data_IF_994571217407
#
_entry.id   IF_994571217407
#
_cell.length_a   1.000
_cell.length_b   1.000
_cell.length_c   1.000
_cell.angle_alpha   90.00
_cell.angle_beta   90.00
_cell.angle_gamma   90.00
#
_symmetry.space_group_name_H-M   'P 1'
#
loop_
_entity.id
_entity.type
_entity.pdbx_description
1 polymer ?
#
# COMPACT_ATOMS: atom_id res chain seq x y z
N UNK A 1 3.09 -26.18 -0.71
CA UNK A 1 3.16 -24.53 -0.97
C UNK A 1 4.39 -23.86 -1.56
N UNK A 2 3.92 -23.88 -3.00
CA UNK A 2 4.85 -24.11 -4.00
C UNK A 2 5.19 -22.90 -4.90
N UNK A 3 5.91 -22.88 -5.96
CA UNK A 3 6.05 -21.79 -7.39
C UNK A 3 6.18 -19.86 -7.01
N UNK A 4 5.42 -19.65 -6.24
CA UNK A 4 4.47 -18.43 -6.11
C UNK A 4 6.21 -17.44 -5.71
N UNK A 5 7.00 -17.71 -4.43
CA UNK A 5 7.98 -17.37 -4.11
C UNK A 5 9.10 -17.59 -5.03
N UNK A 6 9.37 -18.45 -6.01
CA UNK A 6 10.38 -18.06 -7.16
C UNK A 6 10.66 -17.18 -7.95
N UNK A 7 9.07 -16.77 -8.32
CA UNK A 7 9.28 -15.80 -8.99
C UNK A 7 9.81 -14.07 -8.64
N UNK A 8 9.74 -13.92 -7.28
CA UNK A 8 10.24 -12.96 -6.36
C UNK A 8 12.05 -13.31 -6.34
N UNK A 9 12.22 -14.11 -6.33
CA UNK A 9 13.92 -14.26 -6.23
C UNK A 9 14.71 -13.64 -7.57
N UNK A 10 15.29 -12.44 -7.26
CA UNK A 10 16.18 -11.99 -8.27
C UNK A 10 17.70 -12.70 -7.94
N UNK A 11 18.19 -13.29 -8.49
CA UNK A 11 19.50 -13.44 -8.03
C UNK A 11 20.12 -12.09 -7.90
N UNK A 12 21.39 -12.23 -6.99
CA UNK A 12 22.41 -10.91 -6.89
C UNK A 12 22.84 -10.52 -7.61
N UNK A 13 23.30 -9.80 -8.39
CA UNK A 13 24.35 -9.25 -9.48
C UNK A 13 25.45 -8.47 -9.05
N UNK A 14 26.15 -8.66 -9.72
CA UNK A 14 27.60 -7.07 -8.84
C UNK A 14 27.22 -6.10 -9.28
N UNK A 15 27.88 -4.83 -8.52
CA UNK A 15 27.37 -3.75 -8.48
C UNK A 15 28.84 -3.40 -9.45
N UNK A 16 28.74 -2.91 -9.91
CA UNK A 16 29.72 -2.21 -10.92
C UNK A 16 30.01 -0.53 -11.07
N UNK A 17 28.71 -0.55 -10.46
CA UNK A 17 28.85 1.19 -9.68
C UNK A 17 29.34 2.13 -8.54
N UNK A 18 29.03 3.23 -8.91
CA UNK A 18 29.05 3.72 -7.45
C UNK A 18 28.16 3.73 -6.55
N UNK A 19 28.68 2.73 -5.44
CA UNK A 19 27.69 2.61 -4.24
C UNK A 19 27.31 3.82 -3.48
N UNK A 20 27.70 4.95 -3.11
CA UNK A 20 27.26 6.11 -2.68
C UNK A 20 26.10 6.77 -3.26
N UNK A 21 25.89 6.64 -4.29
CA UNK A 21 24.59 7.05 -5.14
C UNK A 21 23.87 5.79 -5.09
N UNK A 22 24.09 4.70 -4.89
CA UNK A 22 23.15 3.70 -4.83
C UNK A 22 22.37 3.53 -3.18
N UNK A 23 23.30 4.25 -2.06
CA UNK A 23 22.51 4.40 -1.20
C UNK A 23 21.87 5.30 -1.04
N UNK A 24 22.37 6.71 -1.54
CA UNK A 24 21.04 7.70 -1.87
C UNK A 24 19.87 7.91 -2.59
N UNK A 25 19.91 6.95 -3.80
CA UNK A 25 18.68 6.11 -4.46
C UNK A 25 17.74 5.48 -3.61
N UNK A 26 18.39 4.77 -2.71
CA UNK A 26 17.90 3.68 -1.85
C UNK A 26 17.05 4.35 -0.63
N UNK A 27 18.20 5.64 0.03
CA UNK A 27 17.24 6.28 0.84
C UNK A 27 15.96 7.31 0.84
N UNK A 28 16.08 8.00 -0.78
CA UNK A 28 14.94 8.68 -1.47
C UNK A 28 13.84 7.82 -1.78
N UNK A 29 14.20 6.58 -1.94
CA UNK A 29 12.83 5.35 -2.75
C UNK A 29 12.74 5.21 -0.70
N UNK A 30 13.09 4.65 0.02
CA UNK A 30 12.71 4.76 1.44
C UNK A 30 11.75 5.67 1.95
N UNK A 31 12.22 7.29 1.95
CA UNK A 31 11.27 8.48 2.11
C UNK A 31 10.23 8.75 1.50
N UNK A 32 9.97 8.24 0.08
CA UNK A 32 9.13 8.33 -0.31
C UNK A 32 7.72 7.32 0.30
N UNK A 33 8.27 6.05 0.15
CA UNK A 33 7.20 4.89 1.66
C UNK A 33 7.23 5.26 2.36
N UNK A 34 8.68 5.88 3.33
CA UNK A 34 7.33 6.60 4.24
C UNK A 34 6.50 7.74 4.21
N UNK A 35 6.44 8.55 3.54
CA UNK A 35 5.57 9.12 3.23
C UNK A 35 4.29 8.81 3.03
N UNK A 36 4.12 7.93 1.91
CA UNK A 36 3.26 7.46 1.50
C UNK A 36 2.39 6.40 2.62
N UNK A 37 3.06 5.95 3.42
CA UNK A 37 2.92 4.85 4.40
C UNK A 37 2.54 5.69 5.87
N UNK A 38 2.81 7.16 6.57
CA UNK A 38 2.24 7.84 7.06
C UNK A 38 1.10 8.82 6.63
N UNK A 39 0.74 9.21 5.20
CA UNK A 39 -0.65 9.63 4.79
C UNK A 39 -1.78 8.58 4.83
N UNK A 40 -1.66 7.37 4.67
CA UNK A 40 -2.46 6.25 4.79
C UNK A 40 -2.91 6.02 6.72
N UNK A 41 -2.18 6.29 6.84
CA UNK A 41 -2.02 6.00 8.34
C UNK A 41 -2.98 6.97 9.15
N UNK A 42 -2.65 8.37 8.51
CA UNK A 42 -3.03 9.89 9.32
C UNK A 42 -4.56 9.42 8.25
N UNK A 43 -4.80 9.26 7.14
CA UNK A 43 -6.38 9.40 6.47
C UNK A 43 -7.29 7.99 7.53
N UNK A 44 -6.90 7.07 7.58
CA UNK A 44 -7.16 5.81 8.47
C UNK A 44 -7.76 6.21 9.74
N UNK A 45 -6.94 6.98 10.74
CA UNK A 45 -7.23 7.44 11.98
C UNK A 45 -7.90 8.38 11.73
N UNK A 46 -8.07 9.70 10.64
CA UNK A 46 -9.12 10.28 10.59
C UNK A 46 -10.51 9.96 10.20
N UNK A 47 -10.17 8.84 9.41
CA UNK A 47 -11.84 8.31 9.17
C UNK A 47 -12.44 7.26 10.57
N UNK A 48 -11.20 6.58 11.34
CA UNK A 48 -11.72 6.34 12.65
C UNK A 48 -12.48 7.08 13.92
N UNK A 49 -11.63 8.09 13.61
CA UNK A 49 -12.23 9.43 14.56
C UNK A 49 -13.56 10.51 13.93
N UNK A 50 -14.50 9.62 12.68
CA UNK A 50 -15.33 10.67 12.59
C UNK A 50 -16.18 8.85 12.66
N UNK A 51 -16.15 7.79 12.15
CA UNK A 51 -16.95 6.71 12.63
C UNK A 51 -17.12 7.04 14.01
N UNK A 52 -16.09 7.23 15.03
CA UNK A 52 -16.74 7.59 16.53
C UNK A 52 -17.53 8.58 16.73
N UNK A 53 -17.39 9.94 16.11
CA UNK A 53 -17.97 10.33 16.01
C UNK A 53 -19.44 10.05 15.60
N UNK A 54 -19.53 9.77 14.55
CA UNK A 54 -21.06 8.82 14.24
C UNK A 54 -21.93 8.07 14.85
N UNK A 55 -21.21 7.15 15.73
CA UNK A 55 -21.63 6.56 16.96
C UNK A 55 -22.05 7.35 18.53
N UNK A 56 -21.51 8.18 18.32
CA UNK A 56 -22.14 9.10 19.87
C UNK A 56 -23.57 9.79 19.24
N UNK A 57 -23.89 9.99 17.82
CA UNK A 57 -24.84 10.77 17.13
C UNK A 57 -26.56 10.35 17.07
N UNK A 58 -26.90 9.41 18.41
CA UNK A 58 -28.41 8.43 17.39
C UNK A 58 -28.68 9.20 16.53
N UNK A 59 -29.24 10.79 16.03
CA UNK A 59 -29.64 11.52 15.19
C UNK A 59 -28.85 11.58 13.90
N UNK A 60 -27.31 10.97 13.71
CA UNK A 60 -26.70 10.94 12.40
C UNK A 60 -27.15 9.20 11.88
N UNK A 61 -27.97 8.67 12.40
CA UNK A 61 -28.04 7.19 11.88
C UNK A 61 -28.33 6.94 10.49
N UNK A 62 -28.11 7.75 9.27
CA UNK A 62 -28.28 7.45 8.00
C UNK A 62 -27.42 6.07 7.73
N UNK A 63 -28.11 5.24 6.94
CA UNK A 63 -27.16 4.06 6.62
C UNK A 63 -26.09 4.12 5.65
N UNK A 64 -25.05 5.04 5.95
CA UNK A 64 -23.91 5.38 5.81
C UNK A 64 -23.02 3.52 6.02
N UNK A 65 -22.37 3.06 5.25
CA UNK A 65 -21.87 1.65 5.59
C UNK A 65 -20.66 1.79 6.56
N UNK A 66 -20.33 1.01 7.81
CA UNK A 66 -19.32 1.04 8.81
C UNK A 66 -18.10 1.47 8.32
N UNK A 67 -17.84 2.88 8.88
CA UNK A 67 -16.48 3.43 8.31
C UNK A 67 -15.28 2.84 8.81
N UNK A 68 -15.45 1.97 10.26
CA UNK A 68 -14.62 1.05 10.82
C UNK A 68 -13.71 0.27 9.68
N UNK A 69 -14.45 -0.26 8.83
CA UNK A 69 -13.58 -1.39 8.13
C UNK A 69 -12.72 -0.95 7.27
N UNK A 70 -12.96 0.65 6.35
CA UNK A 70 -12.26 1.11 5.50
C UNK A 70 -11.33 1.95 6.25
N UNK A 71 -11.71 2.27 7.37
CA UNK A 71 -10.54 3.10 8.07
C UNK A 71 -9.22 1.89 8.86
N UNK A 72 -9.87 0.36 9.03
CA UNK A 72 -8.78 0.07 9.97
C UNK A 72 -7.95 -0.78 8.27
N UNK A 73 -8.70 -0.84 7.28
CA UNK A 73 -8.03 -0.92 6.18
C UNK A 73 -6.77 0.09 5.65
N UNK A 74 -7.26 1.63 5.57
CA UNK A 74 -6.08 2.60 5.10
C UNK A 74 -4.92 2.49 6.67
N UNK A 75 -5.43 2.42 7.93
CA UNK A 75 -3.93 2.19 9.16
C UNK A 75 -3.31 1.41 8.88
N UNK A 76 -3.70 -0.09 8.68
CA UNK A 76 -3.26 -1.63 8.39
C UNK A 76 -2.38 -1.18 6.85
N UNK A 77 -2.80 -0.69 6.02
CA UNK A 77 -2.05 -0.45 4.59
C UNK A 77 -0.88 0.37 4.61
N UNK A 78 -1.42 1.49 5.47
CA UNK A 78 -0.04 2.85 5.90
C UNK A 78 0.93 1.66 6.55
N UNK A 79 0.83 1.21 7.38
CA UNK A 79 1.36 0.19 8.43
C UNK A 79 2.43 -0.66 8.01
N UNK A 80 1.66 -1.52 7.03
CA UNK A 80 2.24 -2.70 5.84
C UNK A 80 3.36 -1.78 5.49
N UNK A 81 3.04 -0.41 4.47
CA UNK A 81 3.81 0.33 3.55
C UNK A 81 4.71 0.59 4.79
N UNK A 82 4.73 1.24 5.38
CA UNK A 82 6.13 1.34 6.82
C UNK A 82 6.62 0.22 7.05
N UNK A 83 6.69 -0.80 6.89
CA UNK A 83 7.08 -1.89 7.38
C UNK A 83 7.94 -2.84 6.63
N UNK A 84 6.98 -2.67 5.59
CA UNK A 84 7.87 -3.04 4.08
C UNK A 84 8.96 -2.02 3.60
N UNK A 85 9.13 -1.30 3.20
CA UNK A 85 10.00 0.30 3.14
C UNK A 85 11.10 0.38 3.80
N UNK A 86 10.68 -0.21 5.46
CA UNK A 86 12.25 -0.55 6.22
C UNK A 86 13.04 -1.83 5.98
N UNK A 87 11.72 -2.65 6.22
CA UNK A 87 13.03 -4.16 5.19
C UNK A 87 13.38 -3.97 3.68
N UNK A 88 13.01 -3.20 2.86
CA UNK A 88 13.50 -3.38 2.29
C UNK A 88 14.73 -2.56 1.76
N UNK A 89 14.48 -1.49 3.02
CA UNK A 89 15.92 -0.65 2.87
C UNK A 89 17.15 -1.29 3.44
N UNK A 90 17.05 -1.53 4.75
CA UNK A 90 18.11 -2.88 5.15
C UNK A 90 18.26 -3.55 4.35
N UNK A 91 17.71 -4.18 3.79
CA UNK A 91 17.95 -5.20 2.83
C UNK A 91 18.92 -5.09 1.49
N UNK A 92 18.35 -3.70 0.81
CA UNK A 92 19.30 -3.11 -0.17
C UNK A 92 20.54 -2.85 0.96
N UNK A 93 20.53 -2.31 1.32
CA UNK A 93 21.75 -1.58 2.39
C UNK A 93 23.09 -2.89 2.82
N UNK A 94 22.28 -4.00 2.90
CA UNK A 94 23.30 -5.20 2.99
C UNK A 94 23.86 -5.45 2.10
N UNK A 95 23.06 -5.20 1.10
CA UNK A 95 23.20 -6.27 0.20
C UNK A 95 24.77 -5.06 -1.06
N UNK A 96 23.94 -3.74 -0.75
CA UNK A 96 25.42 -2.77 -1.52
C UNK A 96 26.50 -3.08 -0.79
N UNK A 97 26.51 -2.99 0.73
CA UNK A 97 27.63 -3.15 1.28
C UNK A 97 29.10 -4.49 1.27
N UNK A 98 28.05 -5.35 0.40
CA UNK A 98 28.81 -6.65 -0.59
C UNK A 98 29.16 -6.48 -1.74
N UNK A 99 28.93 -5.44 -2.07
CA UNK A 99 29.49 -5.43 -3.64
C UNK A 99 28.03 -5.85 -4.47
N UNK A 100 26.59 -6.16 -3.98
CA UNK A 100 25.77 -7.24 -4.83
C UNK A 100 24.85 -6.15 -4.83
N UNK A 101 23.48 -6.13 -5.45
CA UNK A 101 22.96 -6.13 -6.06
C UNK A 101 21.52 -6.48 -6.11
N UNK A 102 20.42 -6.87 -5.35
CA UNK A 102 18.96 -7.38 -5.55
C UNK A 102 18.13 -6.89 -6.51
N UNK A 103 17.55 -6.73 -7.58
CA UNK A 103 16.72 -6.41 -8.34
C UNK A 103 15.41 -6.05 -7.51
N UNK A 104 14.93 -5.57 -6.78
CA UNK A 104 13.03 -5.17 -5.96
C UNK A 104 12.31 -5.79 -7.08
N UNK A 105 11.67 -6.88 -7.02
CA UNK A 105 10.87 -7.44 -7.61
C UNK A 105 9.73 -7.28 -6.69
N UNK A 106 9.65 -7.74 -5.44
CA UNK A 106 8.71 -7.37 -4.29
C UNK A 106 7.85 -6.47 -4.33
N UNK A 107 8.57 -5.11 -4.33
CA UNK A 107 8.16 -3.86 -4.40
C UNK A 107 7.71 -3.58 -5.52
N UNK A 108 7.71 -4.05 -6.84
CA UNK A 108 7.37 -3.67 -7.94
C UNK A 108 5.85 -4.22 -8.17
N UNK A 109 5.80 -6.25 -7.74
CA UNK A 109 4.73 -6.63 -8.21
C UNK A 109 3.85 -6.24 -6.95
N UNK A 110 4.11 -5.80 -5.71
CA UNK A 110 3.17 -5.00 -4.43
C UNK A 110 2.54 -3.82 -5.10
N UNK A 111 2.92 -2.91 -5.55
CA UNK A 111 2.44 -1.87 -6.63
C UNK A 111 1.54 -2.21 -7.16
N UNK A 112 2.09 -2.97 -8.68
CA UNK A 112 1.11 -3.40 -9.64
C UNK A 112 -0.35 -4.11 -8.97
N UNK A 113 0.13 -5.09 -8.11
CA UNK A 113 -1.30 -5.61 -7.47
C UNK A 113 -2.05 -4.47 -6.94
N UNK A 114 -1.48 -3.80 -6.15
CA UNK A 114 -2.56 -2.44 -5.56
C UNK A 114 -3.09 -1.53 -6.61
N UNK A 115 -2.10 -1.28 -7.15
CA UNK A 115 -2.89 -0.42 -8.25
C UNK A 115 -3.81 -0.95 -9.17
N UNK A 116 -4.09 -2.44 -9.34
CA UNK A 116 -4.84 -3.21 -10.31
C UNK A 116 -5.92 -3.37 -9.19
N UNK A 117 -5.94 -3.64 -7.96
CA UNK A 117 -6.99 -4.24 -6.92
C UNK A 117 -7.35 -2.66 -6.87
N UNK A 118 -7.01 -1.18 -6.89
CA UNK A 118 -7.71 -0.10 -6.89
C UNK A 118 -8.80 0.16 -7.79
N UNK A 119 -8.09 0.22 -9.67
CA UNK A 119 -8.70 0.22 -10.67
C UNK A 119 -9.83 -0.93 -10.76
N UNK A 120 -9.54 -1.80 -10.63
CA UNK A 120 -10.68 -2.86 -10.54
C UNK A 120 -11.61 -2.51 -9.58
N UNK A 121 -11.78 -2.99 -8.57
CA UNK A 121 -12.38 -2.33 -7.55
C UNK A 121 -13.86 -0.87 -7.66
N UNK A 122 -12.48 0.16 -8.13
CA UNK A 122 -13.57 1.01 -8.99
C UNK A 122 -14.26 0.93 -9.86
N UNK A 123 -13.80 0.37 -10.82
CA UNK A 123 -15.03 -0.08 -11.87
C UNK A 123 -15.82 -1.01 -11.42
N UNK A 124 -15.99 -1.53 -10.60
CA UNK A 124 -16.90 -2.84 -10.35
C UNK A 124 -17.92 -1.84 -9.23
N UNK A 125 -16.90 -0.81 -8.72
CA UNK A 125 -18.69 0.01 -7.71
C UNK A 125 -19.21 1.20 -8.45
N UNK A 126 -18.08 1.69 -9.85
CA UNK A 126 -19.18 2.12 -11.01
C UNK A 126 -20.26 1.37 -11.53
N UNK A 127 -19.87 0.06 -12.52
CA UNK A 127 -21.17 -0.41 -12.62
C UNK A 127 -22.41 -1.07 -11.59
N UNK A 128 -21.88 -1.22 -10.30
CA UNK A 128 -23.12 -1.80 -9.28
C UNK A 128 -23.85 -0.15 -9.23
N UNK A 129 -23.11 0.99 -9.42
CA UNK A 129 -23.84 2.00 -8.97
C UNK A 129 -24.54 2.72 -10.25
N UNK A 130 -24.52 2.24 -11.61
CA UNK A 130 -25.51 1.98 -12.88
C UNK A 130 -26.15 1.18 -12.94
N UNK A 131 -26.05 -0.10 -12.21
CA UNK A 131 -27.55 -1.03 -11.86
C UNK A 131 -28.34 -0.39 -10.73
N UNK A 132 -28.38 -0.20 -9.78
CA UNK A 132 -29.04 0.47 -8.59
C UNK A 132 -29.71 1.56 -9.51
N UNK A 133 -29.06 2.62 -10.17
CA UNK A 133 -30.19 4.00 -10.71
C UNK A 133 -30.77 3.46 -11.45
N UNK A 134 -30.63 2.33 -12.49
CA UNK A 134 -31.92 1.55 -13.38
C UNK A 134 -32.66 0.76 -12.82
N UNK A 135 -32.50 0.11 -11.90
CA UNK A 135 -33.63 -0.61 -10.87
C UNK A 135 -34.21 0.72 -10.17
N UNK A 136 -33.99 1.89 -9.32
CA UNK A 136 -35.11 2.71 -9.02
C UNK A 136 -35.57 3.56 -9.47
N UNK A 137 -35.85 3.40 -10.71
CA UNK A 137 -36.65 4.24 -12.33
C UNK A 137 -37.85 3.32 -12.35
N UNK A 138 -37.87 2.10 -11.91
CA UNK A 138 -39.35 1.41 -12.07
C UNK A 138 -40.16 1.74 -11.02
#
# INVERSE_FOLDING_TARGET
MSRLFKYFSARPIANTGSVARDHLANERTFLSWTRTGLGFVALGVALAKLAALEALSPVLHHEHGDLKLPSAALIGSGTGCLSYGTVRYFNSMRLLQKGLFKPNIAGIALVAATSGAVAGGAIVLVIQQEKKNLEGKH
#
